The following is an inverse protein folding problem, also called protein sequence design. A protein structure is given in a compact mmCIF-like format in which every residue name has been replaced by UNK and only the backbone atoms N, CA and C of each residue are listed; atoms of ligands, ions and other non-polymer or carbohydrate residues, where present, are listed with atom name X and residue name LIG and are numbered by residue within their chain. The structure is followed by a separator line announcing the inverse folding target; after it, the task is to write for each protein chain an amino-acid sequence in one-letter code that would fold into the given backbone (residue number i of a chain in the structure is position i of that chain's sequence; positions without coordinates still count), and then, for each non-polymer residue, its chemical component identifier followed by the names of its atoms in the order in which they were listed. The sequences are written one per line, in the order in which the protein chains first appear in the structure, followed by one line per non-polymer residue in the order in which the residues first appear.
data_IF_548543471810
#
_entry.id   IF_548543471810
#
_cell.length_a   1.000
_cell.length_b   1.000
_cell.length_c   1.000
_cell.angle_alpha   90.00
_cell.angle_beta   90.00
_cell.angle_gamma   90.00
#
_symmetry.space_group_name_H-M   'P 1'
#
loop_
_entity.id
_entity.type
_entity.pdbx_description
1 polymer ?
#
# COMPACT_ATOMS: atom_id res chain seq x y z
N UNK A 1 -26.91 -5.54 -13.14
CA UNK A 1 -26.09 -4.93 -11.85
C UNK A 1 -26.33 -3.40 -12.53
N UNK A 2 -26.68 -2.36 -11.50
CA UNK A 2 -26.42 -0.99 -11.85
C UNK A 2 -24.65 -0.96 -12.65
N UNK A 3 -24.57 -0.24 -13.25
CA UNK A 3 -23.47 0.36 -13.89
C UNK A 3 -22.85 1.77 -13.57
N UNK A 4 -21.98 2.18 -12.95
CA UNK A 4 -21.45 3.70 -12.36
C UNK A 4 -19.94 3.67 -13.50
N UNK A 5 -20.27 4.65 -13.80
CA UNK A 5 -18.76 5.08 -14.47
C UNK A 5 -18.40 6.55 -14.48
N UNK A 6 -16.68 6.60 -14.06
CA UNK A 6 -16.31 8.13 -14.12
C UNK A 6 -15.94 8.34 -15.40
N UNK A 7 -15.88 9.91 -15.24
CA UNK A 7 -14.41 10.34 -16.33
C UNK A 7 -13.32 10.33 -15.81
N UNK A 8 -12.25 10.36 -16.94
CA UNK A 8 -10.98 10.38 -16.86
C UNK A 8 -10.34 11.17 -15.36
N UNK A 9 -11.19 12.41 -15.44
CA UNK A 9 -10.87 13.66 -14.70
C UNK A 9 -11.23 13.45 -13.42
N UNK A 10 -12.22 12.28 -13.41
CA UNK A 10 -13.00 11.96 -11.52
C UNK A 10 -12.30 10.92 -11.63
N UNK A 11 -11.88 9.92 -11.93
CA UNK A 11 -11.07 9.06 -11.58
C UNK A 11 -9.79 9.78 -11.36
N UNK A 12 -8.64 10.44 -12.43
CA UNK A 12 -7.66 11.12 -11.51
C UNK A 12 -7.86 11.66 -10.19
N UNK A 13 -8.89 12.62 -9.94
CA UNK A 13 -9.40 13.29 -8.95
C UNK A 13 -9.07 12.33 -7.57
N UNK A 14 -9.70 10.88 -7.63
CA UNK A 14 -10.11 9.80 -6.67
C UNK A 14 -8.66 9.26 -6.38
N UNK A 15 -7.87 8.90 -7.32
CA UNK A 15 -6.81 8.31 -6.99
C UNK A 15 -5.35 9.54 -6.55
N UNK A 16 -5.83 10.77 -7.04
CA UNK A 16 -4.85 11.95 -6.39
C UNK A 16 -5.72 12.08 -4.89
N UNK A 17 -6.24 11.84 -4.74
CA UNK A 17 -7.20 11.88 -3.36
C UNK A 17 -6.68 11.08 -2.53
N UNK A 18 -6.99 9.62 -2.62
CA UNK A 18 -6.02 8.50 -1.89
C UNK A 18 -5.33 8.34 -1.95
N UNK A 19 -4.00 8.75 -2.75
CA UNK A 19 -2.33 8.58 -2.51
C UNK A 19 -2.27 9.71 -1.77
N UNK A 20 -2.73 10.83 -1.60
CA UNK A 20 -2.20 12.21 -1.13
C UNK A 20 -2.61 11.85 0.28
N UNK A 21 -3.67 11.43 0.65
CA UNK A 21 -4.19 10.97 2.25
C UNK A 21 -2.76 10.49 2.79
N UNK A 22 -1.76 9.86 2.14
CA UNK A 22 -0.47 8.68 2.43
C UNK A 22 0.71 10.22 2.71
N UNK A 23 0.48 11.43 2.29
CA UNK A 23 0.70 12.53 2.51
C UNK A 23 0.17 13.31 3.27
N UNK A 24 -0.74 13.26 4.44
CA UNK A 24 -0.96 14.11 5.28
C UNK A 24 -0.02 13.97 6.81
N UNK A 25 -0.06 15.04 6.95
CA UNK A 25 0.99 15.46 8.29
C UNK A 25 2.14 16.05 7.79
N UNK A 26 3.28 15.85 8.70
CA UNK A 26 4.42 16.81 7.98
C UNK A 26 5.75 15.77 8.08
N UNK A 27 5.82 14.96 7.66
CA UNK A 27 6.48 13.81 7.27
C UNK A 27 5.84 12.44 6.20
N UNK A 28 6.81 11.58 6.20
CA UNK A 28 6.76 10.76 5.00
C UNK A 28 5.22 9.50 5.67
N UNK A 29 4.64 9.07 4.93
CA UNK A 29 3.18 8.33 5.13
C UNK A 29 4.14 6.93 4.89
N UNK A 30 3.86 5.84 5.84
CA UNK A 30 4.16 4.10 5.30
C UNK A 30 3.49 3.32 5.41
N UNK A 31 3.81 1.95 4.80
CA UNK A 31 2.92 1.05 4.57
C UNK A 31 3.73 -0.34 5.54
N UNK A 32 2.90 -1.47 6.42
CA UNK A 32 2.71 -1.95 6.95
C UNK A 32 2.91 -3.39 6.33
N UNK A 33 3.97 -4.44 6.42
CA UNK A 33 3.56 -5.47 5.78
C UNK A 33 3.54 -6.25 6.64
N UNK A 34 2.16 -7.44 6.88
CA UNK A 34 1.76 -8.15 7.91
C UNK A 34 1.49 -9.31 7.88
N UNK A 35 1.13 -10.21 8.34
CA UNK A 35 1.13 -11.60 8.55
C UNK A 35 -0.61 -11.71 9.09
N UNK A 36 -1.44 -13.30 8.77
CA UNK A 36 -2.07 -13.56 8.98
C UNK A 36 -3.55 -12.95 7.86
N UNK A 37 -4.37 -12.73 9.09
CA UNK A 37 -5.82 -12.07 7.86
C UNK A 37 -5.98 -11.14 8.30
N UNK A 38 -6.23 -10.39 6.84
CA UNK A 38 -6.80 -8.74 7.13
C UNK A 38 -7.62 -8.51 7.49
N UNK A 39 -7.70 -7.38 8.50
CA UNK A 39 -9.13 -7.02 9.04
C UNK A 39 -10.02 -6.15 8.24
N UNK A 40 -11.36 -6.39 8.70
CA UNK A 40 -12.10 -5.75 7.81
C UNK A 40 -11.71 -4.36 7.10
N UNK A 41 -11.16 -3.70 7.64
CA UNK A 41 -10.93 -2.55 7.00
C UNK A 41 -9.85 -1.61 8.03
N UNK A 42 -9.43 -0.26 7.18
CA UNK A 42 -8.36 0.44 7.69
C UNK A 42 -8.89 1.10 9.26
N UNK A 43 -10.26 1.63 9.11
CA UNK A 43 -10.87 1.68 10.86
C UNK A 43 -10.55 0.70 11.48
N UNK A 44 -10.23 -0.52 11.44
CA UNK A 44 -10.48 -1.46 12.65
C UNK A 44 -8.62 -1.82 12.86
N UNK A 45 -8.34 -1.95 14.63
CA UNK A 45 -7.27 -2.24 14.34
C UNK A 45 -6.72 -3.22 13.67
N UNK A 46 -5.52 -3.24 13.30
CA UNK A 46 -4.31 -4.01 12.35
C UNK A 46 -4.75 -4.90 13.61
N UNK A 47 -4.27 -6.57 12.49
CA UNK A 47 -4.03 -7.90 12.97
C UNK A 47 -3.01 -7.95 12.28
N UNK A 48 -2.42 -9.85 13.06
CA UNK A 48 -1.51 -10.30 12.57
C UNK A 48 -0.12 -9.70 12.75
N UNK A 49 0.58 -10.27 12.50
CA UNK A 49 2.65 -9.82 13.11
C UNK A 49 3.34 -8.90 12.07
N UNK A 50 3.48 -7.71 12.55
CA UNK A 50 4.29 -6.64 11.48
C UNK A 50 5.68 -7.84 11.30
N UNK A 51 5.77 -7.18 9.52
CA UNK A 51 6.90 -8.15 9.16
C UNK A 51 7.92 -7.18 8.74
N UNK A 52 7.20 -6.20 8.05
CA UNK A 52 8.39 -4.47 7.76
C UNK A 52 7.26 -3.94 7.93
N UNK A 53 8.51 -2.33 8.18
CA UNK A 53 7.42 -1.38 8.01
C UNK A 53 8.56 -0.47 6.71
N UNK A 54 7.76 0.22 5.72
CA UNK A 54 8.18 0.51 4.72
C UNK A 54 8.01 1.78 4.73
N UNK A 55 9.00 3.24 4.41
CA UNK A 55 8.63 4.52 4.82
C UNK A 55 8.39 4.92 2.77
N UNK A 56 7.11 5.82 2.78
CA UNK A 56 6.97 6.06 1.72
C UNK A 56 8.43 7.44 1.13
N UNK A 57 8.27 7.67 0.14
CA UNK A 57 8.84 8.87 0.02
C UNK A 57 8.09 10.06 0.08
N UNK A 58 8.19 11.22 0.40
CA UNK A 58 7.35 12.03 0.75
C UNK A 58 7.48 13.46 -0.57
N UNK A 59 7.03 13.68 -1.39
CA UNK A 59 5.16 13.10 -1.91
C UNK A 59 5.64 11.85 -2.16
N UNK A 60 4.49 10.51 -1.48
CA UNK A 60 4.78 9.26 -2.06
C UNK A 60 4.10 9.17 -3.41
N UNK A 61 3.44 10.24 -4.57
CA UNK A 61 3.51 10.04 -5.18
C UNK A 61 3.27 11.47 -6.36
N UNK A 62 3.41 11.85 -7.66
CA UNK A 62 3.46 12.66 -8.80
C UNK A 62 2.25 13.60 -8.86
N UNK A 63 1.41 12.80 -9.75
CA UNK A 63 -0.32 12.84 -10.16
C UNK A 63 -1.02 11.77 -10.72
N UNK A 64 -2.08 11.70 -10.38
CA UNK A 64 -2.94 10.02 -11.33
C UNK A 64 -3.01 10.79 -12.77
N UNK A 65 -2.51 9.86 -13.99
CA UNK A 65 -3.23 9.64 -15.04
C UNK A 65 -3.81 8.36 -15.95
N UNK A 66 -4.69 8.97 -16.16
CA UNK A 66 -5.78 8.04 -17.18
C UNK A 66 -6.71 7.00 -15.45
N UNK A 67 -6.69 7.40 -14.03
CA UNK A 67 -7.49 6.63 -13.12
C UNK A 67 -6.33 5.63 -12.37
N UNK A 68 -4.93 6.41 -12.72
CA UNK A 68 -4.00 5.19 -12.15
C UNK A 68 -3.49 6.09 -11.09
N UNK A 69 -2.53 6.31 -10.35
CA UNK A 69 -1.65 6.99 -9.55
C UNK A 69 -0.62 5.81 -8.89
N UNK A 70 0.57 6.03 -9.12
CA UNK A 70 1.89 5.44 -9.32
C UNK A 70 2.63 5.93 -7.67
N UNK A 71 2.44 4.95 -6.86
CA UNK A 71 3.15 5.28 -5.47
C UNK A 71 5.29 5.15 -6.17
N UNK A 72 5.68 6.34 -5.61
CA UNK A 72 7.40 6.14 -5.99
C UNK A 72 8.05 5.10 -5.44
N UNK A 73 8.31 4.20 -5.85
CA UNK A 73 9.23 3.35 -4.99
C UNK A 73 9.85 4.03 -4.31
N UNK A 74 9.97 3.01 -2.66
CA UNK A 74 10.21 3.43 -2.05
C UNK A 74 11.70 2.66 -1.51
N UNK A 75 12.07 2.73 -0.57
CA UNK A 75 13.67 2.04 -0.51
C UNK A 75 13.46 0.72 0.10
N UNK A 76 14.43 -0.12 -0.19
CA UNK A 76 14.01 -1.28 0.65
C UNK A 76 14.37 -1.23 1.77
N UNK A 77 13.70 -2.64 2.67
CA UNK A 77 14.07 -1.89 3.99
C UNK A 77 14.25 -4.10 4.75
N UNK A 78 14.65 -3.69 5.82
CA UNK A 78 14.99 -5.14 6.76
C UNK A 78 13.88 -5.44 7.48
N UNK A 79 13.10 -6.74 7.23
CA UNK A 79 12.25 -7.59 7.66
C UNK A 79 12.61 -7.53 9.14
N UNK A 80 11.34 -7.48 9.76
CA UNK A 80 11.79 -7.42 11.74
C UNK A 80 10.83 -8.51 12.45
N UNK A 81 10.22 -9.23 11.52
CA UNK A 81 10.27 -10.57 12.29
C UNK A 81 9.61 -11.63 10.88
N UNK A 82 9.91 -12.61 11.22
CA UNK A 82 9.81 -14.53 10.80
C UNK A 82 8.23 -14.55 10.54
N UNK A 83 7.80 -14.27 9.21
CA UNK A 83 6.20 -14.81 8.91
C UNK A 83 6.14 -14.96 7.04
N UNK A 84 4.72 -15.09 6.98
CA UNK A 84 4.23 -15.16 5.65
C UNK A 84 3.48 -13.98 5.08
N UNK A 85 3.85 -12.83 4.16
CA UNK A 85 2.98 -11.61 4.08
C UNK A 85 1.61 -11.76 3.61
N UNK A 86 1.07 -11.31 3.98
CA UNK A 86 -0.71 -12.12 3.11
C UNK A 86 -1.23 -10.32 3.10
N UNK A 87 -1.38 -9.25 3.62
CA UNK A 87 -1.79 -8.16 3.78
C UNK A 87 -0.65 -7.00 4.14
N UNK A 88 -1.06 -5.86 3.62
CA UNK A 88 -0.13 -4.72 3.94
C UNK A 88 -1.42 -3.35 4.61
N UNK A 89 -0.92 -2.70 5.05
CA UNK A 89 -1.52 -1.32 5.67
C UNK A 89 -1.33 -0.43 5.44
N UNK A 90 -1.41 1.15 4.62
CA UNK A 90 -0.92 2.26 4.29
C UNK A 90 -1.43 3.05 5.48
N UNK A 91 -0.58 3.81 5.77
CA UNK A 91 -0.42 4.66 6.67
C UNK A 91 0.19 5.97 6.34
N UNK A 92 -0.59 7.35 7.12
CA UNK A 92 -0.52 8.44 7.08
C UNK A 92 1.36 8.75 8.42
N UNK A 93 1.98 10.27 7.80
CA UNK A 93 2.89 10.08 9.27
C UNK A 93 2.58 10.33 10.42
N UNK A 94 1.58 10.35 10.77
CA UNK A 94 0.38 10.33 11.83
C UNK A 94 -0.15 9.11 12.60
N UNK A 95 0.03 8.10 12.04
CA UNK A 95 -0.35 6.90 11.64
C UNK A 95 -1.84 6.75 11.50
N UNK A 96 -2.12 7.45 11.09
CA UNK A 96 -4.03 7.22 10.76
C UNK A 96 -3.95 6.31 9.32
N UNK A 97 -4.47 5.54 9.68
CA UNK A 97 -4.99 4.09 8.41
C UNK A 97 -5.74 4.80 7.48
N UNK A 98 -5.07 4.70 5.82
CA UNK A 98 -5.88 5.05 4.62
C UNK A 98 -6.21 4.16 4.26
N UNK A 99 -5.46 2.85 4.09
CA UNK A 99 -6.14 1.76 3.33
C UNK A 99 -5.37 0.92 3.65
N UNK A 100 -5.78 -0.68 3.35
CA UNK A 100 -5.25 -1.69 3.60
C UNK A 100 -5.64 -2.96 2.31
N UNK A 101 -4.50 -3.40 1.79
CA UNK A 101 -4.56 -4.54 0.58
C UNK A 101 -4.07 -5.95 0.81
N UNK A 102 -4.04 -6.38 -0.10
CA UNK A 102 -3.53 -7.96 -0.19
C UNK A 102 -2.57 -7.96 -0.64
N UNK A 103 -1.48 -8.87 -0.34
CA UNK A 103 -0.16 -8.89 -0.75
C UNK A 103 0.01 -10.33 -1.67
N UNK A 104 0.66 -10.22 -2.32
CA UNK A 104 1.52 -12.17 -3.31
C UNK A 104 2.51 -11.96 -3.45
N UNK A 105 3.17 -13.08 -3.55
CA UNK A 105 4.34 -13.12 -4.40
C UNK A 105 3.94 -12.79 -5.79
N UNK A 106 4.96 -11.84 -6.50
CA UNK A 106 5.54 -12.04 -7.92
C UNK A 106 4.37 -12.75 -9.34
N UNK A 107 3.61 -12.31 -9.88
CA UNK A 107 2.59 -13.18 -10.68
C UNK A 107 1.58 -13.87 -9.90
N UNK A 108 1.19 -13.16 -8.92
CA UNK A 108 -0.17 -13.28 -8.05
C UNK A 108 -1.29 -12.12 -8.31
N UNK A 109 -1.81 -12.12 -7.66
CA UNK A 109 -2.93 -10.95 -8.33
C UNK A 109 -3.27 -9.69 -7.18
N UNK A 110 -2.37 -9.93 -5.69
CA UNK A 110 -2.46 -9.01 -4.79
C UNK A 110 -2.11 -7.67 -5.51
N UNK A 111 -2.63 -6.76 -5.11
CA UNK A 111 -2.28 -5.19 -4.83
C UNK A 111 -1.26 -5.02 -4.56
N UNK A 112 -0.30 -5.05 -3.66
CA UNK A 112 0.92 -5.41 -3.81
C UNK A 112 1.59 -6.83 -4.02
N UNK A 113 2.73 -6.62 -4.78
CA UNK A 113 3.52 -8.16 -5.19
C UNK A 113 5.44 -8.07 -4.50
N UNK A 114 5.37 -8.98 -3.89
CA UNK A 114 6.67 -9.09 -3.07
C UNK A 114 7.69 -10.19 -4.33
N UNK A 115 8.39 -10.06 -4.64
CA UNK A 115 9.39 -11.44 -4.86
C UNK A 115 9.53 -12.89 -4.12
N UNK A 116 9.33 -12.58 -3.05
CA UNK A 116 8.63 -13.74 -1.63
C UNK A 116 7.92 -12.97 -0.80
N UNK A 117 6.46 -13.81 -0.35
CA UNK A 117 5.77 -13.54 0.77
C UNK A 117 6.50 -13.93 1.99
N UNK A 118 7.03 -15.42 1.83
CA UNK A 118 8.25 -15.57 3.36
C UNK A 118 9.19 -14.26 3.41
N UNK A 119 8.82 -13.68 4.65
CA UNK A 119 9.82 -12.49 5.43
C UNK A 119 10.71 -12.88 6.66
N UNK A 120 11.68 -12.91 6.09
CA UNK A 120 12.47 -12.95 7.65
C UNK A 120 13.39 -12.37 8.12
N UNK A 121 13.38 -12.17 9.52
CA UNK A 121 14.09 -10.56 10.13
C UNK A 121 15.60 -10.89 10.09
N UNK A 122 15.92 -9.73 9.77
CA UNK A 122 17.53 -9.42 9.09
C UNK A 122 17.32 -9.51 7.42
N UNK A 123 16.46 -9.80 6.72
CA UNK A 123 16.85 -9.89 5.37
C UNK A 123 16.25 -8.77 4.49
N UNK A 124 16.65 -7.93 3.49
CA UNK A 124 16.07 -7.01 2.50
C UNK A 124 14.48 -7.51 2.53
N UNK A 125 13.71 -6.38 2.23
CA UNK A 125 11.97 -6.69 1.61
C UNK A 125 12.36 -5.39 0.87
N UNK A 126 12.05 -5.31 -0.62
CA UNK A 126 11.96 -4.81 -1.31
C UNK A 126 10.73 -4.59 -2.22
N UNK A 127 9.92 -3.41 -2.25
CA UNK A 127 8.65 -3.53 -2.57
C UNK A 127 8.59 -3.48 -4.45
N UNK A 128 7.40 -3.98 -5.21
CA UNK A 128 7.26 -3.87 -6.15
C UNK A 128 6.75 -2.39 -6.61
N UNK A 129 7.13 -1.89 -8.30
CA UNK A 129 6.03 -1.18 -7.88
C UNK A 129 4.16 -0.95 -7.72
N UNK A 130 3.90 0.13 -7.03
CA UNK A 130 2.74 0.26 -6.23
C UNK A 130 1.76 1.42 -6.93
N UNK A 131 0.62 0.80 -7.30
CA UNK A 131 -0.35 1.60 -8.16
C UNK A 131 -1.99 1.43 -7.63
N UNK A 132 -2.70 2.79 -7.54
CA UNK A 132 -3.90 3.10 -7.24
C UNK A 132 -4.62 2.91 -8.60
N UNK A 133 -5.08 2.00 -8.72
CA UNK A 133 -6.21 2.58 -10.13
C UNK A 133 -8.11 2.27 -10.07
N UNK A 134 -8.43 3.33 -10.60
CA UNK A 134 -9.84 3.68 -10.44
C UNK A 134 -10.76 3.31 -11.42
N UNK A 135 -11.58 1.66 -11.47
CA UNK A 135 -12.44 1.30 -12.35
C UNK A 135 -12.78 2.14 -13.67
N UNK A 136 -12.50 2.62 -14.82
CA UNK A 136 -13.56 2.47 -15.84
C UNK A 136 -14.89 2.76 -16.08
#
# INVERSE_FOLDING_TARGET
MPVLRHSTAVRNAIADTVVGMLDAGTGPGKIEIRSGGMPAGPNSAATGTLLATVALPDPASTSASNGVDTIIDPVAVTGVADGTATWARFLDSANVAVMDCDVSATGGTGAITLVTTTISAGVEVDLNAITYSVPA
#
